data_IF_188110984153
#
_entry.id   IF_188110984153
#
_cell.length_a   1.000
_cell.length_b   1.000
_cell.length_c   1.000
_cell.angle_alpha   90.00
_cell.angle_beta   90.00
_cell.angle_gamma   90.00
#
_symmetry.space_group_name_H-M   'P 1'
#
loop_
_entity.id
_entity.type
_entity.pdbx_description
1 polymer ?
#
# COMPACT_ATOMS: atom_id res chain seq x y z
N UNK A 1 5.13 -9.88 4.49
CA UNK A 1 3.38 -10.13 3.88
C UNK A 1 3.33 -10.76 2.46
N UNK A 2 2.21 -11.67 2.58
CA UNK A 2 1.87 -11.98 1.28
C UNK A 2 1.39 -11.64 0.07
N UNK A 3 0.53 -10.47 0.15
CA UNK A 3 0.43 -9.77 -0.56
C UNK A 3 1.85 -9.03 -1.23
N UNK A 4 2.73 -8.44 -0.37
CA UNK A 4 4.21 -7.90 -0.67
C UNK A 4 5.08 -8.50 -1.33
N UNK A 5 5.35 -10.08 -1.33
CA UNK A 5 5.41 -11.14 -1.56
C UNK A 5 4.96 -11.05 -3.31
N UNK A 6 3.78 -11.47 -3.33
CA UNK A 6 3.10 -11.69 -4.45
C UNK A 6 3.37 -10.57 -5.72
N UNK A 7 3.08 -9.35 -5.18
CA UNK A 7 3.74 -8.31 -5.63
C UNK A 7 4.94 -8.12 -6.23
N UNK A 8 5.90 -8.50 -5.70
CA UNK A 8 7.10 -8.63 -6.01
C UNK A 8 7.77 -9.67 -6.62
N UNK A 9 6.81 -10.84 -6.66
CA UNK A 9 6.72 -11.58 -7.63
C UNK A 9 6.37 -11.28 -9.27
N UNK A 10 5.90 -10.93 -9.18
CA UNK A 10 5.25 -10.19 -10.51
C UNK A 10 5.95 -9.09 -10.94
N UNK A 11 6.84 -8.37 -9.94
CA UNK A 11 7.86 -7.18 -10.35
C UNK A 11 8.35 -7.98 -11.28
N UNK A 12 9.19 -8.75 -10.68
CA UNK A 12 10.45 -9.68 -10.99
C UNK A 12 10.08 -9.96 -12.50
N UNK A 13 9.03 -11.32 -12.47
CA UNK A 13 8.20 -11.31 -13.63
C UNK A 13 8.57 -10.31 -15.28
N UNK A 14 7.81 -9.25 -14.74
CA UNK A 14 7.74 -8.34 -15.63
C UNK A 14 9.27 -7.59 -15.60
N UNK A 15 10.04 -7.49 -15.33
CA UNK A 15 11.77 -7.25 -15.28
C UNK A 15 12.11 -8.27 -15.92
N UNK A 16 11.81 -9.56 -16.63
CA UNK A 16 12.02 -10.11 -17.30
C UNK A 16 11.47 -10.56 -18.28
N UNK A 17 10.91 -9.18 -19.02
CA UNK A 17 10.02 -8.95 -20.30
C UNK A 17 8.29 -10.20 -20.63
N UNK A 18 7.96 -10.81 -19.35
CA UNK A 18 7.01 -11.73 -19.69
C UNK A 18 5.84 -11.60 -18.70
N UNK A 19 4.72 -11.86 -18.88
CA UNK A 19 3.14 -11.26 -18.29
C UNK A 19 2.95 -12.47 -17.20
N UNK A 20 3.82 -13.79 -16.98
CA UNK A 20 3.76 -14.69 -16.46
C UNK A 20 4.94 -15.92 -16.85
N UNK A 21 5.11 -16.82 -15.72
CA UNK A 21 5.81 -17.84 -15.87
C UNK A 21 4.98 -19.39 -16.44
N UNK A 22 6.03 -19.85 -16.77
CA UNK A 22 5.82 -21.38 -16.88
C UNK A 22 5.48 -21.97 -15.64
N UNK A 23 4.24 -22.99 -15.05
CA UNK A 23 4.53 -23.12 -13.96
C UNK A 23 5.29 -24.64 -13.73
N UNK A 24 5.97 -24.41 -12.29
CA UNK A 24 7.21 -25.73 -12.54
C UNK A 24 6.82 -26.90 -12.83
N UNK A 25 7.90 -27.73 -12.63
CA UNK A 25 7.14 -29.21 -12.76
C UNK A 25 6.84 -29.80 -11.47
N UNK A 26 6.99 -29.55 -10.56
CA UNK A 26 5.93 -29.97 -9.52
C UNK A 26 5.60 -28.76 -9.10
N UNK A 27 4.25 -28.37 -10.07
CA UNK A 27 3.45 -27.04 -9.31
C UNK A 27 3.22 -27.17 -7.32
N UNK A 28 2.61 -28.02 -6.94
CA UNK A 28 2.08 -28.06 -5.95
C UNK A 28 3.22 -27.53 -4.39
N UNK A 29 4.37 -28.53 -4.96
CA UNK A 29 5.75 -27.41 -4.07
C UNK A 29 5.83 -25.94 -4.29
N UNK A 30 5.64 -25.50 -4.98
CA UNK A 30 5.70 -23.91 -5.23
C UNK A 30 4.84 -23.40 -4.91
N UNK A 31 3.71 -23.66 -4.61
CA UNK A 31 1.97 -22.58 -4.06
C UNK A 31 2.65 -21.91 -3.24
N UNK A 32 2.44 -20.41 -3.24
CA UNK A 32 2.44 -19.36 -2.06
C UNK A 32 0.96 -18.43 -2.04
N UNK A 33 0.81 -18.19 -1.22
CA UNK A 33 -0.59 -17.15 -1.25
C UNK A 33 -0.48 -16.28 -2.03
N UNK A 34 -1.10 -15.82 -2.70
CA UNK A 34 -1.90 -14.40 -3.20
C UNK A 34 -0.82 -14.60 -4.58
N UNK A 35 -0.50 -16.16 -5.13
CA UNK A 35 -0.02 -16.12 -6.46
C UNK A 35 -0.62 -17.18 -6.85
N UNK A 36 -1.16 -16.78 -8.48
CA UNK A 36 -1.95 -17.81 -9.18
C UNK A 36 -0.89 -18.69 -9.91
N UNK A 37 -1.17 -20.03 -9.61
CA UNK A 37 -0.45 -21.31 -10.07
C UNK A 37 -1.65 -21.92 -10.85
N UNK A 38 -2.32 -22.10 -11.80
CA UNK A 38 -2.67 -23.06 -12.62
C UNK A 38 -1.97 -23.58 -13.42
N UNK A 39 -2.72 -24.40 -14.05
CA UNK A 39 -1.74 -25.40 -15.05
C UNK A 39 -1.04 -25.02 -16.27
N UNK A 40 -1.63 -23.65 -16.48
CA UNK A 40 -0.49 -23.21 -17.75
C UNK A 40 -0.11 -21.64 -17.23
N UNK A 41 0.00 -21.01 -15.74
CA UNK A 41 0.42 -19.96 -15.57
C UNK A 41 0.94 -19.60 -13.86
N UNK A 42 1.85 -19.09 -13.91
CA UNK A 42 2.42 -18.44 -12.84
C UNK A 42 2.88 -17.22 -12.58
N UNK A 43 2.27 -16.75 -12.05
CA UNK A 43 1.80 -14.68 -11.56
C UNK A 43 0.92 -14.51 -10.21
N UNK A 44 1.42 -13.27 -10.31
CA UNK A 44 0.34 -12.47 -8.91
C UNK A 44 -1.06 -12.62 -9.32
N UNK A 45 -1.87 -12.81 -8.21
CA UNK A 45 -3.00 -12.55 -8.34
C UNK A 45 -3.48 -11.00 -8.91
N UNK A 46 -2.68 -10.34 -7.99
CA UNK A 46 -2.94 -8.89 -8.36
C UNK A 46 -2.84 -7.85 -8.96
N UNK A 47 -3.61 -6.77 -9.23
CA UNK A 47 -3.62 -5.91 -10.49
C UNK A 47 -2.25 -5.67 -10.87
N UNK A 48 -1.82 -5.38 -12.34
CA UNK A 48 -0.49 -5.45 -12.51
C UNK A 48 0.58 -3.91 -12.70
N UNK A 49 -0.62 -2.77 -12.39
CA UNK A 49 0.15 -1.22 -12.16
C UNK A 49 1.44 -1.34 -11.12
N UNK A 50 1.16 -2.17 -9.81
CA UNK A 50 2.42 -2.06 -8.87
C UNK A 50 3.61 -2.77 -9.28
N UNK A 51 3.29 -3.85 -9.55
CA UNK A 51 4.46 -4.55 -10.41
C UNK A 51 5.20 -3.72 -11.32
N UNK A 52 4.42 -3.05 -12.09
CA UNK A 52 5.11 -2.68 -13.50
C UNK A 52 6.46 -1.50 -12.55
N UNK A 53 5.74 -0.97 -11.78
CA UNK A 53 6.78 0.21 -10.89
C UNK A 53 8.05 -0.52 -10.09
N UNK A 54 7.71 -1.71 -9.46
CA UNK A 54 9.06 -2.92 -8.88
C UNK A 54 9.23 -3.12 -9.84
N UNK A 55 8.88 -3.36 -11.39
CA UNK A 55 9.69 -3.94 -12.28
C UNK A 55 11.05 -3.06 -13.01
N UNK A 56 11.11 -1.51 -12.87
CA UNK A 56 11.62 -0.71 -12.78
C UNK A 56 12.65 -0.66 -11.73
N UNK A 57 12.71 -0.96 -10.62
CA UNK A 57 13.11 -1.38 -9.28
C UNK A 57 14.38 -2.50 -9.68
N UNK A 58 13.43 -3.76 -9.77
CA UNK A 58 14.51 -5.09 -10.25
C UNK A 58 15.32 -4.97 -11.75
N UNK A 59 15.08 -3.88 -12.66
CA UNK A 59 16.35 -3.69 -13.48
C UNK A 59 16.95 -3.02 -13.13
N UNK A 60 17.16 -2.22 -11.91
CA UNK A 60 18.50 -1.25 -11.33
C UNK A 60 18.98 -2.08 -9.70
N UNK A 61 18.20 -3.15 -9.80
CA UNK A 61 18.81 -4.24 -8.72
C UNK A 61 18.19 -3.88 -7.31
N UNK A 62 17.17 -3.07 -6.98
CA UNK A 62 17.20 -2.36 -5.82
C UNK A 62 15.60 -1.67 -6.13
N UNK A 63 14.75 -3.35 -6.09
CA UNK A 63 12.97 -3.05 -5.73
C UNK A 63 12.75 -2.31 -4.83
N UNK A 64 13.40 -2.32 -3.53
CA UNK A 64 12.97 -2.12 -2.23
C UNK A 64 13.14 -0.38 -2.01
N UNK A 65 13.75 0.14 -3.43
CA UNK A 65 13.64 1.52 -3.09
C UNK A 65 12.23 2.09 -3.53
N UNK A 66 11.57 1.41 -4.21
CA UNK A 66 10.44 2.01 -5.31
C UNK A 66 9.40 2.95 -4.50
N UNK A 67 8.95 2.24 -3.05
CA UNK A 67 7.92 2.80 -2.00
C UNK A 67 8.60 3.86 -1.62
N UNK A 68 10.24 3.90 -0.92
CA UNK A 68 10.75 4.97 -0.28
C UNK A 68 10.76 6.44 -1.44
N UNK A 69 11.10 5.73 -2.21
CA UNK A 69 11.25 7.16 -3.71
C UNK A 69 9.52 7.84 -3.88
N UNK A 70 9.01 6.69 -3.81
CA UNK A 70 7.12 7.09 -4.45
C UNK A 70 6.64 7.57 -2.99
N UNK A 71 7.03 7.38 -1.67
CA UNK A 71 6.75 7.89 -0.85
C UNK A 71 7.71 9.95 -0.55
N UNK A 72 8.68 9.85 -1.06
CA UNK A 72 9.16 11.14 -1.24
C UNK A 72 8.52 11.78 -2.15
N UNK A 73 8.05 11.25 -3.33
CA UNK A 73 7.39 12.08 -4.40
C UNK A 73 6.06 12.05 -3.93
N UNK A 74 4.94 11.30 -3.14
CA UNK A 74 3.83 11.67 -2.62
C UNK A 74 3.98 13.13 -1.50
N UNK A 75 5.38 12.92 -0.42
CA UNK A 75 5.10 14.38 0.45
C UNK A 75 5.16 15.33 -0.56
N UNK A 76 6.23 15.12 -1.75
CA UNK A 76 5.97 16.39 -2.40
C UNK A 76 4.97 16.48 -3.04
N UNK A 77 4.30 15.50 -3.78
CA UNK A 77 2.58 16.08 -4.52
C UNK A 77 2.02 16.28 -3.23
N UNK A 78 2.09 16.39 -1.61
CA UNK A 78 1.13 16.74 -0.80
C UNK A 78 1.88 18.52 -0.81
N UNK A 79 2.83 18.72 -0.70
CA UNK A 79 3.44 20.04 -0.80
C UNK A 79 2.32 20.75 -1.95
N UNK A 80 2.67 20.38 -3.08
CA UNK A 80 2.07 21.04 -4.61
C UNK A 80 0.38 20.91 -4.10
N UNK A 81 -0.46 20.03 -4.04
CA UNK A 81 -1.75 19.86 -3.72
C UNK A 81 -2.34 21.22 -2.81
N UNK A 82 -1.20 21.24 -1.33
CA UNK A 82 -1.20 22.44 -0.43
C UNK A 82 -1.00 23.67 -0.42
N UNK A 83 -0.53 23.84 -1.40
CA UNK A 83 0.28 24.68 -2.30
C UNK A 83 -0.70 25.64 -3.20
N UNK A 84 -1.42 24.73 -4.08
CA UNK A 84 -2.67 25.20 -5.10
C UNK A 84 -3.82 25.28 -4.58
N UNK A 85 -3.90 24.57 -3.50
CA UNK A 85 -5.27 24.53 -3.20
C UNK A 85 -5.59 25.54 -1.93
N UNK A 86 -4.62 25.96 -1.39
CA UNK A 86 -4.43 27.16 0.03
C UNK A 86 -3.23 28.13 0.00
N UNK A 87 -1.92 27.72 0.29
CA UNK A 87 -0.97 28.40 0.33
C UNK A 87 0.58 27.38 0.56
N UNK A 88 1.52 28.11 0.25
CA UNK A 88 2.81 27.33 0.78
C UNK A 88 3.08 26.94 2.01
N UNK A 89 2.56 27.81 3.27
CA UNK A 89 2.57 27.48 4.50
C UNK A 89 1.82 26.15 4.73
N UNK A 90 0.80 26.10 4.44
CA UNK A 90 -0.09 24.82 4.09
C UNK A 90 0.67 23.41 4.01
N UNK A 91 0.84 23.76 2.23
CA UNK A 91 1.75 22.92 1.66
C UNK A 91 2.81 22.23 2.51
N UNK A 92 3.63 23.10 3.33
CA UNK A 92 4.91 22.74 4.18
C UNK A 92 4.35 21.97 5.33
N UNK A 93 3.50 22.13 5.82
CA UNK A 93 3.31 21.43 6.81
C UNK A 93 2.14 20.23 6.69
N UNK A 94 1.66 20.52 5.26
CA UNK A 94 0.65 19.29 5.37
C UNK A 94 1.81 17.87 4.90
N UNK A 95 3.07 18.60 3.82
CA UNK A 95 4.30 17.87 3.89
C UNK A 95 5.31 17.07 4.43
N UNK A 96 5.21 17.81 5.48
CA UNK A 96 5.79 17.83 6.92
C UNK A 96 5.31 16.53 7.17
N UNK A 97 3.74 16.85 7.61
CA UNK A 97 2.67 15.40 8.56
C UNK A 97 3.14 14.41 8.18
N UNK A 98 2.93 14.73 6.64
CA UNK A 98 2.91 13.53 5.84
C UNK A 98 4.46 12.00 6.21
N UNK A 99 5.61 13.40 5.90
CA UNK A 99 7.03 12.77 5.99
C UNK A 99 7.21 12.05 6.95
N UNK A 100 6.46 12.41 8.90
CA UNK A 100 6.72 12.26 9.79
C UNK A 100 5.74 11.29 10.21
N UNK A 101 4.92 10.84 9.40
CA UNK A 101 3.36 9.90 10.11
C UNK A 101 4.78 8.24 10.05
N UNK A 102 4.33 7.33 11.12
CA UNK A 102 4.84 6.63 11.48
C UNK A 102 4.20 5.50 10.42
N UNK A 103 2.81 5.50 10.28
CA UNK A 103 2.03 4.81 9.40
C UNK A 103 2.62 5.07 7.95
N UNK A 104 2.77 6.10 7.66
CA UNK A 104 3.63 6.21 6.15
C UNK A 104 4.82 6.01 5.98
N UNK A 105 6.10 5.89 6.78
CA UNK A 105 7.14 5.34 6.87
C UNK A 105 7.24 3.78 6.78
N UNK A 106 6.41 3.38 7.58
CA UNK A 106 6.22 1.88 7.57
C UNK A 106 5.45 1.20 6.44
N UNK A 107 5.27 1.53 5.75
CA UNK A 107 4.25 1.11 4.61
C UNK A 107 5.48 1.76 3.55
N UNK A 108 6.16 2.84 4.00
CA UNK A 108 7.38 3.06 2.76
C UNK A 108 8.39 2.05 2.73
N UNK A 109 8.29 1.15 3.79
CA UNK A 109 9.44 -0.20 3.61
C UNK A 109 8.90 -1.13 3.16
N UNK A 110 7.61 -1.39 2.61
CA UNK A 110 6.54 -2.37 2.44
C UNK A 110 6.97 -2.77 0.49
N UNK A 111 6.70 -3.75 0.15
CA UNK A 111 6.41 -4.27 -1.42
C UNK A 111 4.74 -4.20 -1.41
N UNK A 112 4.05 -3.20 -0.50
CA UNK A 112 2.40 -3.23 -0.78
C UNK A 112 2.34 -1.77 -2.20
N UNK A 113 0.95 -1.79 -2.48
CA UNK A 113 0.76 -0.69 -3.45
C UNK A 113 0.25 0.39 -3.18
N UNK A 114 0.08 0.35 -1.85
CA UNK A 114 -0.89 1.70 -0.65
C UNK A 114 0.23 3.06 -1.28
N UNK A 115 1.58 3.18 -1.01
CA UNK A 115 2.11 4.18 -1.55
C UNK A 115 2.56 4.45 -2.84
N UNK A 116 2.72 3.77 -3.55
CA UNK A 116 2.06 4.36 -5.43
C UNK A 116 0.77 4.40 -5.20
N UNK A 117 -0.71 3.97 -4.39
CA UNK A 117 -1.76 4.61 -4.61
C UNK A 117 -1.82 5.69 -4.37
N UNK A 118 -1.53 6.32 -3.01
CA UNK A 118 -1.02 7.58 -2.13
C UNK A 118 -0.16 8.96 -3.40
N UNK A 119 0.66 8.47 -4.14
CA UNK A 119 1.18 9.14 -4.61
C UNK A 119 0.72 9.64 -5.80
N UNK A 120 0.16 8.65 -6.57
CA UNK A 120 -0.51 9.20 -7.53
C UNK A 120 -1.50 9.74 -7.32
N UNK A 121 -2.82 9.41 -6.80
CA UNK A 121 -3.49 10.09 -6.08
C UNK A 121 -3.63 11.59 -5.79
N UNK A 122 -2.67 11.75 -5.07
CA UNK A 122 -2.00 13.13 -4.37
C UNK A 122 -1.86 13.85 -5.37
N UNK A 123 -0.92 13.36 -6.66
CA UNK A 123 -0.90 14.20 -7.65
C UNK A 123 -1.69 14.36 -9.30
N UNK A 124 -2.70 12.89 -8.77
CA UNK A 124 -4.09 13.68 -9.40
C UNK A 124 -5.17 14.32 -9.24
N UNK A 125 -4.96 14.93 -7.74
CA UNK A 125 -5.69 15.75 -7.21
C UNK A 125 -5.05 17.27 -7.21
N UNK A 126 -3.60 17.00 -6.90
CA UNK A 126 -3.28 18.09 -7.68
C UNK A 126 -3.32 18.74 -9.17
N UNK A 127 -3.56 18.27 -10.15
CA UNK A 127 -3.65 18.77 -11.59
C UNK A 127 -5.01 17.99 -11.71
N UNK A 128 -5.47 17.90 -10.96
CA UNK A 128 -7.47 18.38 -11.02
C UNK A 128 -7.64 19.77 -10.63
N UNK A 129 -6.78 20.30 -8.70
CA UNK A 129 -6.78 21.16 -8.94
C UNK A 129 -6.29 22.40 -9.78
N UNK A 130 -5.48 22.18 -10.31
CA UNK A 130 -4.54 23.48 -11.29
C UNK A 130 -5.97 23.24 -12.34
N UNK A 131 -6.29 22.08 -13.39
CA UNK A 131 -7.51 21.99 -13.97
C UNK A 131 -8.41 23.44 -13.49
N UNK A 132 -8.58 23.65 -12.61
CA UNK A 132 -10.01 24.24 -12.02
C UNK A 132 -10.08 25.93 -11.68
N UNK A 133 -8.33 25.63 -12.03
CA UNK A 133 -7.68 27.72 -12.42
C UNK A 133 -8.09 28.02 -13.78
N UNK A 134 -8.27 27.14 -14.57
CA UNK A 134 -8.40 27.50 -15.96
C UNK A 134 -6.97 27.38 -16.91
N UNK A 135 -5.98 26.63 -16.08
CA UNK A 135 -4.77 26.49 -17.01
C UNK A 135 -5.14 25.08 -17.88
N UNK A 136 -4.95 25.24 -19.34
CA UNK A 136 -4.95 24.83 -20.35
C UNK A 136 -5.84 23.03 -19.88
N UNK A 137 -5.93 22.25 -21.82
CA UNK A 137 -5.59 21.01 -20.98
C UNK A 137 -4.86 19.86 -20.86
N UNK A 138 -3.34 20.37 -20.23
CA UNK A 138 -2.70 19.52 -19.55
C UNK A 138 -2.66 19.31 -18.18
N UNK A 139 -2.98 20.13 -17.66
CA UNK A 139 -3.45 19.63 -16.36
C UNK A 139 -4.52 17.59 -16.47
N UNK A 140 -5.60 18.19 -17.16
CA UNK A 140 -6.66 17.39 -17.09
C UNK A 140 -6.18 15.85 -17.90
N UNK A 141 -5.19 16.58 -19.16
CA UNK A 141 -4.96 14.72 -19.91
C UNK A 141 -3.42 14.75 -18.43
N UNK A 142 -2.95 14.98 -17.77
CA UNK A 142 -2.02 14.49 -17.08
C UNK A 142 -3.18 14.12 -15.46
N UNK A 143 -4.07 14.27 -14.82
CA UNK A 143 -5.09 13.90 -14.18
C UNK A 143 -5.76 12.90 -14.94
N UNK A 144 -6.19 12.93 -15.34
CA UNK A 144 -6.66 11.44 -16.56
C UNK A 144 -5.88 10.24 -16.61
N UNK A 145 -4.46 9.93 -16.57
CA UNK A 145 -3.29 9.42 -17.12
C UNK A 145 -3.38 8.91 -15.64
N UNK A 146 -2.92 9.86 -14.22
CA UNK A 146 -2.73 9.40 -13.12
C UNK A 146 -4.03 8.48 -12.93
N UNK A 147 -4.97 9.08 -12.95
CA UNK A 147 -6.28 8.80 -12.38
C UNK A 147 -6.72 7.04 -13.12
N UNK A 148 -6.70 7.27 -14.16
CA UNK A 148 -6.59 5.96 -14.75
C UNK A 148 -5.82 4.53 -14.17
N UNK A 149 -4.19 5.58 -14.62
CA UNK A 149 -3.04 4.53 -14.04
C UNK A 149 -3.90 4.28 -12.36
N UNK A 150 -4.05 4.84 -10.92
CA UNK A 150 -4.56 4.74 -9.90
C UNK A 150 -5.48 3.20 -10.19
N UNK A 151 -6.26 3.26 -11.42
CA UNK A 151 -7.49 1.81 -11.59
C UNK A 151 -6.28 0.73 -11.51
N UNK A 152 -5.23 0.84 -12.32
CA UNK A 152 -4.21 -0.40 -12.62
C UNK A 152 -3.96 -0.26 -11.51
N UNK A 153 -3.26 -0.03 -10.17
CA UNK A 153 -2.67 0.03 -9.50
C UNK A 153 -3.52 -0.76 -8.22
N UNK A 154 -4.82 0.15 -7.65
CA UNK A 154 -5.38 -0.35 -6.57
C UNK A 154 -6.97 -0.34 -7.44
N UNK A 155 -7.91 -0.47 -8.53
CA UNK A 155 -8.88 0.15 -8.56
C UNK A 155 -10.32 0.33 -7.20
N UNK A 156 -10.44 0.27 -6.88
CA UNK A 156 -11.57 0.15 -5.63
C UNK A 156 -10.94 1.69 -5.19
N UNK A 157 -9.74 1.59 -4.56
CA UNK A 157 -9.22 2.49 -3.89
C UNK A 157 -9.47 3.87 -4.58
N UNK A 158 -8.97 3.98 -6.37
CA UNK A 158 -8.79 4.74 -7.33
C UNK A 158 -9.98 5.41 -7.36
N UNK A 159 -11.22 4.55 -7.74
CA UNK A 159 -12.81 4.82 -7.45
C UNK A 159 -13.25 5.42 -6.50
N UNK A 160 -13.17 5.17 -5.05
CA UNK A 160 -13.79 5.71 -4.46
C UNK A 160 -13.26 7.23 -3.54
N UNK A 161 -11.65 7.32 -3.85
CA UNK A 161 -11.37 8.28 -3.34
C UNK A 161 -11.16 9.62 -4.53
N UNK A 162 -11.16 8.99 -5.50
CA UNK A 162 -10.83 10.07 -6.93
C UNK A 162 -12.59 10.55 -7.68
N UNK A 163 -13.61 9.61 -7.28
CA UNK A 163 -14.55 10.06 -7.96
C UNK A 163 -15.30 11.17 -7.27
N UNK A 164 -15.24 11.90 -5.98
CA UNK A 164 -15.86 12.66 -5.30
C UNK A 164 -15.03 13.83 -5.95
N UNK A 165 -13.60 13.71 -6.13
CA UNK A 165 -12.87 14.67 -6.55
C UNK A 165 -12.99 15.37 -8.20
N UNK A 166 -13.38 14.43 -8.76
CA UNK A 166 -13.67 14.47 -10.45
C UNK A 166 -15.12 14.61 -10.28
N UNK A 167 -16.65 14.24 -9.70
CA UNK A 167 -17.41 15.33 -9.54
C UNK A 167 -17.65 16.71 -9.37
N UNK A 168 -16.87 16.87 -8.31
CA UNK A 168 -16.36 18.59 -8.27
C UNK A 168 -15.77 19.49 -8.97
N UNK A 169 -14.61 18.58 -9.16
CA UNK A 169 -13.94 19.62 -10.50
C UNK A 169 -14.64 19.33 -11.93
N UNK A 170 -15.73 18.83 -12.45
CA UNK A 170 -16.63 18.56 -13.47
C UNK A 170 -17.33 19.50 -13.13
N UNK A 171 -18.28 19.70 -11.90
CA UNK A 171 -18.57 20.41 -11.47
C UNK A 171 -18.65 21.89 -11.62
N UNK A 172 -17.21 21.98 -11.22
CA UNK A 172 -16.74 23.41 -11.19
C UNK A 172 -16.32 24.13 -12.38
N UNK A 173 -15.84 23.16 -13.66
CA UNK A 173 -15.60 23.08 -15.18
C UNK A 173 -17.18 23.09 -16.00
N UNK A 174 -18.57 22.96 -15.32
CA UNK A 174 -19.64 22.90 -15.91
C UNK A 174 -19.93 23.66 -17.26
N UNK A 175 -19.22 24.98 -17.47
CA UNK A 175 -19.20 25.31 -18.79
C UNK A 175 -18.29 24.74 -19.89
N UNK A 176 -17.58 23.75 -19.92
CA UNK A 176 -16.56 23.15 -20.02
C UNK A 176 -16.37 21.72 -19.87
N UNK A 177 -17.19 21.35 -18.93
CA UNK A 177 -17.23 19.60 -18.82
C UNK A 177 -17.26 18.86 -20.39
N UNK A 178 -17.57 18.87 -21.31
CA UNK A 178 -17.43 18.07 -22.61
C UNK A 178 -15.82 17.84 -22.75
N UNK A 179 -15.29 19.02 -22.92
CA UNK A 179 -13.97 19.13 -23.43
C UNK A 179 -12.75 18.69 -21.95
N UNK A 180 -13.46 18.98 -20.62
CA UNK A 180 -12.77 18.36 -19.68
C UNK A 180 -13.29 16.66 -19.31
N UNK A 181 -14.21 16.15 -20.05
CA UNK A 181 -14.50 14.54 -20.14
C UNK A 181 -13.52 13.78 -21.00
N UNK A 182 -13.43 14.77 -22.47
CA UNK A 182 -12.46 14.43 -23.22
C UNK A 182 -11.28 14.20 -23.52
N UNK A 183 -10.53 15.27 -22.08
CA UNK A 183 -9.19 15.47 -21.71
C UNK A 183 -8.67 14.25 -21.05
N UNK A 184 -9.63 14.30 -19.94
CA UNK A 184 -9.66 13.01 -18.95
C UNK A 184 -9.45 11.92 -20.00
N UNK A 185 -10.27 11.62 -20.31
CA UNK A 185 -10.35 10.02 -21.22
C UNK A 185 -9.56 9.98 -21.98
N UNK A 186 -9.05 11.17 -22.95
CA UNK A 186 -7.80 10.65 -23.38
C UNK A 186 -6.64 10.53 -23.05
N UNK A 187 -6.40 11.03 -21.58
CA UNK A 187 -5.45 10.84 -20.80
C UNK A 187 -5.55 9.44 -20.06
N UNK A 188 -6.48 8.97 -20.09
CA UNK A 188 -7.06 7.91 -19.40
C UNK A 188 -6.36 6.76 -19.76
N UNK A 189 -7.02 6.68 -21.53
CA UNK A 189 -7.39 5.95 -22.72
C UNK A 189 -5.99 4.75 -22.38
N UNK A 190 -4.57 5.02 -22.20
CA UNK A 190 -3.35 4.35 -22.23
C UNK A 190 -3.68 2.92 -21.16
N UNK A 191 -3.57 3.74 -19.71
CA UNK A 191 -3.53 3.08 -18.96
C UNK A 191 -4.30 1.63 -18.47
N UNK A 192 -6.07 2.19 -19.09
CA UNK A 192 -7.21 1.32 -19.32
C UNK A 192 -6.83 0.45 -20.12
N UNK A 193 -6.71 0.75 -21.24
CA UNK A 193 -5.98 -0.05 -22.75
C UNK A 193 -5.46 -0.93 -22.19
N UNK A 194 -4.05 -0.83 -21.20
CA UNK A 194 -3.48 -2.20 -20.85
C UNK A 194 -3.83 -2.74 -19.80
N UNK A 195 -4.80 -2.38 -18.84
CA UNK A 195 -5.22 -2.93 -17.85
C UNK A 195 -6.34 -4.17 -18.69
N UNK A 196 -6.98 -3.28 -19.33
CA UNK A 196 -8.10 -4.63 -20.31
C UNK A 196 -7.05 -5.65 -20.69
N UNK A 197 -6.53 -5.17 -22.03
CA UNK A 197 -5.29 -6.04 -22.13
C UNK A 197 -4.90 -7.40 -21.85
N UNK A 198 -4.05 -6.71 -20.34
CA UNK A 198 -3.73 -7.90 -19.57
C UNK A 198 -4.60 -8.69 -19.09
N UNK A 199 -5.86 -8.24 -18.31
CA UNK A 199 -6.93 -9.03 -17.62
C UNK A 199 -7.49 -10.21 -18.96
N UNK A 200 -7.62 -9.01 -20.11
CA UNK A 200 -7.89 -10.17 -20.87
C UNK A 200 -6.89 -11.41 -21.69
N UNK A 201 -5.99 -11.18 -21.70
CA UNK A 201 -4.60 -12.12 -21.79
C UNK A 201 -4.61 -13.04 -20.54
N UNK A 202 -4.81 -12.75 -19.23
CA UNK A 202 -4.82 -13.37 -17.87
C UNK A 202 -6.19 -14.78 -18.29
N UNK A 203 -7.49 -13.83 -18.36
CA UNK A 203 -8.38 -14.40 -18.16
C UNK A 203 -9.38 -14.82 -19.53
N UNK A 204 -9.10 -14.48 -20.39
CA UNK A 204 -10.07 -14.38 -21.60
C UNK A 204 -10.91 -13.31 -21.39
N UNK A 205 -11.32 -12.22 -20.43
CA UNK A 205 -12.41 -11.26 -20.34
C UNK A 205 -12.00 -10.22 -19.90
N UNK A 206 -11.93 -8.80 -20.25
CA UNK A 206 -11.15 -7.56 -20.29
C UNK A 206 -11.13 -7.27 -18.46
N UNK A 207 -12.93 -7.58 -18.10
CA UNK A 207 -13.37 -7.28 -16.53
C UNK A 207 -12.81 -7.81 -15.59
N UNK A 208 -12.08 -8.97 -15.90
CA UNK A 208 -12.09 -10.25 -14.66
C UNK A 208 -10.56 -10.39 -14.10
N UNK A 209 -10.19 -9.59 -13.18
CA UNK A 209 -8.97 -9.35 -12.79
C UNK A 209 -8.27 -10.83 -11.99
N UNK A 210 -7.34 -11.33 -11.77
CA UNK A 210 -6.56 -12.28 -11.48
C UNK A 210 -7.04 -12.45 -9.76
N UNK A 211 -6.95 -11.65 -8.93
CA UNK A 211 -8.27 -12.14 -7.77
C UNK A 211 -9.47 -12.88 -8.30
N UNK A 212 -9.91 -12.72 -9.19
CA UNK A 212 -11.41 -13.10 -9.84
C UNK A 212 -11.55 -14.28 -10.29
N UNK A 213 -10.26 -14.60 -10.99
CA UNK A 213 -9.54 -15.73 -11.85
C UNK A 213 -9.41 -16.67 -10.82
N UNK A 214 -8.45 -16.79 -9.54
CA UNK A 214 -8.15 -17.44 -8.41
C UNK A 214 -9.44 -17.81 -7.15
N UNK A 215 -10.61 -17.07 -7.40
CA UNK A 215 -11.34 -16.84 -6.44
C UNK A 215 -12.84 -16.31 -7.10
N UNK A 216 -13.82 -16.83 -7.78
CA UNK A 216 -14.83 -16.32 -8.30
C UNK A 216 -15.88 -15.28 -7.24
N UNK A 217 -15.62 -15.90 -5.84
CA UNK A 217 -16.36 -15.23 -5.15
C UNK A 217 -16.14 -13.70 -4.66
N UNK A 218 -14.63 -13.16 -5.20
CA UNK A 218 -14.29 -12.19 -5.19
C UNK A 218 -14.64 -10.87 -6.19
N UNK A 219 -15.83 -11.61 -6.97
CA UNK A 219 -16.00 -10.96 -7.77
C UNK A 219 -16.88 -9.60 -7.65
N UNK A 220 -16.65 -8.64 -8.36
CA UNK A 220 -17.20 -7.00 -7.75
C UNK A 220 -19.06 -7.20 -7.79
N UNK A 221 -19.53 -7.73 -6.98
CA UNK A 221 -20.91 -7.76 -6.77
C UNK A 221 -21.50 -7.18 -5.70
N UNK A 222 -22.57 -6.59 -5.30
CA UNK A 222 -23.10 -6.24 -3.65
C UNK A 222 -23.22 -7.95 -3.22
N UNK A 223 -23.92 -8.28 -3.87
CA UNK A 223 -23.62 -10.01 -3.19
C UNK A 223 -22.88 -10.85 -2.86
N UNK A 224 -21.38 -10.71 -3.22
CA UNK A 224 -20.03 -10.64 -2.80
C UNK A 224 -19.70 -10.03 -1.82
N UNK A 225 -20.18 -8.81 -1.66
CA UNK A 225 -20.47 -8.45 -0.28
C UNK A 225 -20.48 -9.02 1.02
N UNK A 226 -21.33 -9.41 0.84
CA UNK A 226 -22.49 -10.50 1.69
C UNK A 226 -22.22 -11.80 2.50
N UNK A 227 -21.31 -12.56 1.88
CA UNK A 227 -20.83 -13.53 2.73
C UNK A 227 -22.22 -13.92 4.24
N UNK A 228 -22.77 -13.42 3.79
CA UNK A 228 -24.16 -14.13 4.76
C UNK A 228 -24.20 -12.55 5.75
N UNK A 229 -23.31 -11.59 5.53
CA UNK A 229 -23.16 -10.05 6.50
C UNK A 229 -24.36 -9.61 5.19
N UNK A 230 -25.35 -8.84 5.90
CA UNK A 230 -26.05 -7.95 5.53
C UNK A 230 -25.13 -6.69 5.35
N UNK A 231 -25.04 -5.67 4.17
CA UNK A 231 -24.13 -4.55 3.92
C UNK A 231 -23.79 -3.68 4.85
N UNK A 232 -25.20 -3.24 6.29
CA UNK A 232 -25.31 -2.47 6.95
C UNK A 232 -24.63 -2.78 8.51
N UNK A 233 -24.54 -4.20 8.36
CA UNK A 233 -23.54 -5.39 9.39
C UNK A 233 -22.10 -5.18 8.86
N UNK A 234 -21.63 -5.00 8.14
CA UNK A 234 -20.61 -5.06 7.68
C UNK A 234 -20.14 -3.42 7.62
N UNK A 235 -20.98 -2.53 7.62
CA UNK A 235 -20.46 -1.15 7.81
C UNK A 235 -20.33 -1.11 9.49
N UNK A 236 -21.19 -1.00 10.10
CA UNK A 236 -21.50 -0.90 11.44
C UNK A 236 -20.21 -1.38 12.05
N UNK A 237 -19.95 -2.79 11.98
CA UNK A 237 -19.11 -3.62 12.42
C UNK A 237 -17.21 -3.15 12.04
N UNK A 238 -16.92 -2.29 10.73
CA UNK A 238 -15.92 -1.67 10.36
C UNK A 238 -15.40 -0.11 10.16
N UNK A 239 -17.01 0.72 10.12
CA UNK A 239 -16.40 1.62 10.11
C UNK A 239 -16.13 2.87 11.09
N UNK A 240 -17.09 2.05 12.71
CA UNK A 240 -15.89 2.89 13.88
C UNK A 240 -14.18 2.47 13.96
N UNK A 241 -14.32 1.59 14.07
CA UNK A 241 -12.76 1.19 14.10
C UNK A 241 -11.60 1.69 13.21
N UNK A 242 -12.25 1.76 11.41
CA UNK A 242 -11.50 2.82 10.75
C UNK A 242 -11.17 4.08 11.00
N UNK A 243 -12.52 4.69 11.69
CA UNK A 243 -12.26 6.27 12.42
C UNK A 243 -11.38 5.96 13.64
N UNK A 244 -11.30 4.60 14.78
CA UNK A 244 -10.43 4.99 15.89
C UNK A 244 -9.02 4.52 14.92
N UNK A 245 -8.52 3.67 14.27
CA UNK A 245 -7.74 3.71 13.77
C UNK A 245 -6.92 4.76 13.05
N UNK A 246 -7.61 4.99 12.61
CA UNK A 246 -7.30 6.49 12.14
C UNK A 246 -6.75 7.61 13.07
N UNK A 247 -7.43 7.38 14.21
CA UNK A 247 -7.55 8.40 15.57
C UNK A 247 -5.68 8.19 15.95
N UNK A 248 -5.34 6.96 15.90
CA UNK A 248 -4.72 6.10 16.50
C UNK A 248 -3.17 5.94 16.08
N UNK A 249 -3.15 5.72 14.75
CA UNK A 249 -2.03 5.57 14.31
C UNK A 249 -1.24 5.78 12.83
N UNK A 250 -1.67 7.30 12.53
CA UNK A 250 -1.00 8.18 11.56
C UNK A 250 -0.13 9.06 12.06
N UNK A 251 -0.37 9.93 13.68
CA UNK A 251 1.20 10.09 14.19
C UNK A 251 1.00 9.83 15.78
N UNK A 252 0.00 9.51 16.43
CA UNK A 252 -0.11 8.51 17.18
C UNK A 252 -0.30 9.89 18.47
N UNK A 253 -0.57 11.30 18.03
CA UNK A 253 -0.59 12.33 19.28
C UNK A 253 -1.68 11.91 20.84
N UNK A 254 -0.80 12.39 21.47
CA UNK A 254 -1.78 12.04 22.94
C UNK A 254 -3.10 12.61 22.63
N UNK A 255 -3.75 13.80 22.54
CA UNK A 255 -5.39 13.82 22.07
C UNK A 255 -5.80 13.28 20.79
N UNK A 256 -5.53 12.35 20.10
CA UNK A 256 -5.94 11.78 19.15
C UNK A 256 -5.67 12.78 17.75
N UNK A 257 -5.89 12.02 16.54
CA UNK A 257 -5.03 12.26 15.38
C UNK A 257 -5.95 12.87 14.54
N UNK A 258 -7.63 12.42 14.80
CA UNK A 258 -8.89 13.51 14.25
C UNK A 258 -9.38 14.70 15.31
N UNK A 259 -8.70 14.75 16.24
CA UNK A 259 -9.59 15.86 16.91
C UNK A 259 -8.74 17.20 16.41
N UNK A 260 -8.18 17.55 16.08
CA UNK A 260 -7.49 18.87 15.71
C UNK A 260 -8.30 19.28 14.23
N UNK A 261 -8.94 18.02 13.39
CA UNK A 261 -10.10 18.18 12.56
C UNK A 261 -10.95 19.37 13.06
N UNK A 262 -11.54 19.25 14.52
CA UNK A 262 -12.80 20.23 14.80
C UNK A 262 -12.61 21.46 14.50
N UNK A 263 -11.47 21.62 14.22
CA UNK A 263 -10.84 23.28 14.13
C UNK A 263 -11.74 23.63 12.51
N UNK A 264 -11.92 22.71 11.67
CA UNK A 264 -12.11 23.26 10.79
C UNK A 264 -13.78 23.47 10.09
N UNK A 265 -14.08 23.11 11.84
CA UNK A 265 -15.88 23.57 11.53
C UNK A 265 -16.02 24.93 11.89
N UNK A 266 -14.68 26.29 12.06
CA UNK A 266 -15.00 27.40 12.52
C UNK A 266 -14.70 27.88 10.50
N UNK A 267 -15.67 29.06 10.76
CA UNK A 267 -16.19 29.47 9.39
C UNK A 267 -14.85 29.90 9.10
N UNK A 268 -14.14 29.53 7.80
CA UNK A 268 -12.75 30.44 7.18
C UNK A 268 -12.93 30.39 5.65
N UNK A 269 -12.02 31.15 4.98
CA UNK A 269 -11.36 30.93 3.62
C UNK A 269 -11.09 29.54 3.23
N UNK A 270 -11.95 28.86 2.32
CA UNK A 270 -11.47 27.79 1.45
C UNK A 270 -11.53 26.25 2.36
N UNK A 271 -13.19 26.55 3.13
CA UNK A 271 -14.29 25.46 3.27
C UNK A 271 -14.48 24.79 2.31
N UNK A 272 -14.49 25.23 0.93
CA UNK A 272 -15.45 24.04 -0.09
C UNK A 272 -13.74 23.34 -0.30
N UNK A 273 -12.87 23.66 0.07
CA UNK A 273 -11.58 22.92 -0.38
C UNK A 273 -11.41 21.67 0.68
N UNK A 274 -11.41 22.54 2.10
CA UNK A 274 -11.88 21.37 3.28
C UNK A 274 -12.76 20.43 2.98
N UNK A 275 -13.94 20.45 2.21
CA UNK A 275 -14.84 19.74 2.09
C UNK A 275 -14.56 18.93 0.80
N UNK A 276 -13.94 19.68 -0.11
CA UNK A 276 -13.89 18.31 -1.17
C UNK A 276 -12.64 17.27 -0.43
N UNK A 277 -11.81 17.82 0.00
CA UNK A 277 -10.38 16.53 -0.04
C UNK A 277 -11.34 15.66 1.19
N UNK A 278 -12.18 16.17 2.45
CA UNK A 278 -13.00 15.47 3.19
C UNK A 278 -13.98 14.34 2.33
N UNK A 279 -14.46 14.85 1.35
CA UNK A 279 -15.28 14.10 0.79
C UNK A 279 -14.13 13.04 0.30
N UNK A 280 -13.63 13.09 -0.50
CA UNK A 280 -12.29 11.78 -0.96
C UNK A 280 -12.15 10.68 0.67
N UNK A 281 -11.75 11.20 1.66
CA UNK A 281 -11.40 10.67 3.25
C UNK A 281 -12.66 9.82 3.13
N UNK A 282 -13.62 10.38 3.07
CA UNK A 282 -15.32 9.84 3.45
C UNK A 282 -15.20 8.95 2.36
N UNK A 283 -15.37 8.88 1.46
CA UNK A 283 -15.77 8.23 0.21
C UNK A 283 -15.07 6.86 0.62
N UNK A 284 -13.46 7.35 1.04
CA UNK A 284 -12.73 6.02 1.00
C UNK A 284 -12.69 5.08 1.98
N UNK A 285 -13.24 5.81 3.20
CA UNK A 285 -13.21 5.11 4.48
C UNK A 285 -14.84 4.35 4.46
N UNK A 286 -16.00 4.90 4.08
CA UNK A 286 -17.18 4.66 4.43
C UNK A 286 -17.05 3.34 2.71
N UNK A 287 -16.87 3.50 1.74
CA UNK A 287 -16.74 2.37 0.74
C UNK A 287 -15.94 1.12 1.40
N UNK A 288 -14.74 1.60 1.98
CA UNK A 288 -14.32 0.32 2.50
C UNK A 288 -14.80 -0.16 3.62
N UNK A 289 -15.58 0.34 4.47
CA UNK A 289 -16.22 0.05 5.39
C UNK A 289 -17.63 -1.11 5.29
N UNK A 290 -17.86 -1.04 4.01
CA UNK A 290 -18.67 -2.24 3.39
C UNK A 290 -17.69 -3.61 2.83
N UNK A 291 -16.78 -3.62 2.71
CA UNK A 291 -15.78 -3.92 2.46
C UNK A 291 -15.46 -5.33 2.98
N UNK A 292 -15.58 -6.48 2.50
CA UNK A 292 -15.55 -7.65 3.42
C UNK A 292 -14.33 -8.09 4.43
N UNK A 293 -13.23 -7.34 3.94
CA UNK A 293 -11.77 -7.43 5.08
C UNK A 293 -11.74 -5.82 5.52
N UNK A 294 -11.75 -6.13 6.73
CA UNK A 294 -11.19 -5.08 7.25
C UNK A 294 -10.06 -5.69 8.20
N UNK A 295 -8.74 -4.68 7.74
CA UNK A 295 -7.36 -5.13 8.09
C UNK A 295 -6.91 -4.24 8.49
N UNK A 296 -6.52 -4.27 9.88
CA UNK A 296 -5.40 -3.07 10.33
C UNK A 296 -3.68 -3.44 10.32
N UNK A 297 -3.60 -4.53 9.63
CA UNK A 297 -2.22 -4.74 9.51
C UNK A 297 -1.01 -3.52 8.74
N UNK A 298 0.35 -3.29 8.97
CA UNK A 298 1.32 -2.87 8.42
C UNK A 298 1.37 -1.67 9.30
N UNK A 299 1.17 -1.38 10.97
CA UNK A 299 0.79 -0.14 12.04
C UNK A 299 -0.37 0.60 11.31
N UNK A 300 -1.33 0.24 11.22
CA UNK A 300 -2.68 1.30 10.70
C UNK A 300 -3.51 0.49 9.97
N UNK A 301 -4.88 1.36 9.63
CA UNK A 301 -5.88 1.08 8.94
C UNK A 301 -5.68 0.77 7.09
N UNK A 302 -5.12 -0.04 6.78
CA UNK A 302 -4.49 0.09 5.33
C UNK A 302 -5.53 0.14 4.65
N UNK A 303 -6.24 0.23 4.57
CA UNK A 303 -7.41 0.50 3.62
C UNK A 303 -7.68 1.97 3.32
N UNK A 304 -7.50 2.85 4.61
CA UNK A 304 -7.76 3.85 4.38
C UNK A 304 -6.45 4.88 3.99
N UNK A 305 -5.35 4.02 3.83
CA UNK A 305 -3.48 4.43 3.33
C UNK A 305 -3.91 5.77 2.68
N UNK A 306 -4.79 5.46 1.37
CA UNK A 306 -4.53 6.57 0.12
C UNK A 306 -5.33 7.86 1.02
N UNK A 307 -5.99 7.52 1.88
CA UNK A 307 -6.37 8.98 2.07
C UNK A 307 -5.67 10.38 3.05
N UNK A 308 -4.10 9.42 3.48
CA UNK A 308 -3.18 10.10 4.30
C UNK A 308 -2.65 11.64 3.79
N UNK A 309 -2.52 12.16 2.15
CA UNK A 309 -2.21 12.80 1.77
C UNK A 309 -3.42 14.25 2.38
N UNK A 310 -4.70 13.88 1.76
CA UNK A 310 -5.58 14.30 1.80
C UNK A 310 -5.79 15.10 3.67
N UNK A 311 -5.73 13.93 4.43
CA UNK A 311 -5.62 14.43 6.25
C UNK A 311 -4.80 14.85 6.26
N UNK A 312 -3.38 14.80 5.98
CA UNK A 312 -2.23 15.78 6.28
C UNK A 312 -2.47 17.25 5.80
N UNK A 313 -3.11 17.63 5.04
CA UNK A 313 -3.56 18.67 4.50
C UNK A 313 -4.62 19.15 5.16
N UNK A 314 -5.54 18.47 5.62
CA UNK A 314 -6.82 18.89 6.54
C UNK A 314 -6.21 19.30 7.95
N UNK A 315 -5.40 18.09 8.42
CA UNK A 315 -4.53 18.33 9.35
C UNK A 315 -3.75 19.84 9.71
N UNK A 316 -2.52 19.80 8.58
CA UNK A 316 -1.93 21.20 8.40
C UNK A 316 -2.88 22.57 8.89
N UNK A 317 -4.05 22.44 7.86
CA UNK A 317 -5.35 23.71 7.75
C UNK A 317 -5.45 23.65 9.54
N UNK A 318 -6.31 22.60 9.96
CA UNK A 318 -6.71 22.52 11.61
C UNK A 318 -5.96 23.48 12.17
N UNK A 319 -4.73 22.90 12.41
CA UNK A 319 -3.24 23.40 13.08
C UNK A 319 -2.96 24.80 13.00
N UNK A 320 -2.94 25.15 11.63
CA UNK A 320 -3.19 26.73 10.96
C UNK A 320 -3.79 27.11 11.90
N UNK A 321 -5.26 27.03 11.73
CA UNK A 321 -6.34 27.94 11.98
C UNK A 321 -5.95 27.50 13.69
N UNK A 322 -6.11 27.18 14.74
CA UNK A 322 -5.62 26.73 15.65
C UNK A 322 -4.86 27.65 16.50
N UNK A 323 -3.75 27.81 15.55
CA UNK A 323 -2.51 28.56 15.72
C UNK A 323 -2.95 30.21 16.06
N UNK A 324 -4.14 30.34 14.77
CA UNK A 324 -4.11 31.83 14.62
C UNK A 324 -5.45 32.32 16.11
N UNK A 325 -6.07 31.06 16.36
CA UNK A 325 -6.96 31.30 17.35
C UNK A 325 -5.65 31.95 18.81
N UNK A 326 -4.99 30.37 18.88
CA UNK A 326 -4.10 30.95 19.72
C UNK A 326 -3.40 32.14 20.37
N UNK A 327 -2.82 32.64 18.57
CA UNK A 327 -2.23 34.07 18.66
C UNK A 327 -3.13 35.41 19.35
N UNK A 328 -4.26 35.16 18.50
CA UNK A 328 -5.44 35.91 19.06
C UNK A 328 -5.37 35.94 20.36
N UNK A 329 -5.19 34.75 21.42
CA UNK A 329 -5.75 35.06 23.10
C UNK A 329 -4.42 35.49 23.05
N UNK A 330 -3.51 34.87 22.78
CA UNK A 330 -1.94 35.86 23.55
C UNK A 330 -1.73 37.40 23.37
N UNK A 331 -2.23 37.68 21.91
CA UNK A 331 -2.71 39.26 22.19
C UNK A 331 -3.53 39.96 23.06
N UNK A 332 -4.48 39.41 23.17
CA UNK A 332 -5.39 39.76 24.26
C UNK A 332 -4.56 39.92 25.51
N UNK A 333 -3.98 38.64 26.19
CA UNK A 333 -3.58 38.52 27.60
C UNK A 333 -2.29 39.50 27.44
N UNK A 334 -1.56 40.15 26.72
CA UNK A 334 -0.12 41.02 26.56
C UNK A 334 0.78 39.97 26.88
N UNK A 335 0.92 38.12 25.92
CA UNK A 335 1.76 37.30 25.81
C UNK A 335 2.09 37.50 24.03
N UNK A 336 1.73 38.45 23.80
CA UNK A 336 2.30 37.90 21.99
C UNK A 336 3.77 37.95 21.36
N UNK A 337 4.55 38.66 22.45
CA UNK A 337 5.69 38.00 22.48
C UNK A 337 6.51 36.74 22.33
N UNK A 338 5.40 35.85 22.62
CA UNK A 338 5.98 34.57 22.71
C UNK A 338 5.11 33.71 21.95
N UNK A 339 4.75 34.48 20.81
CA UNK A 339 3.98 33.88 19.35
C UNK A 339 4.63 32.90 18.68
N UNK A 340 5.85 33.62 18.24
CA UNK A 340 7.03 33.27 17.29
C UNK A 340 7.68 31.85 17.71
N UNK A 341 8.10 31.92 19.50
CA UNK A 341 8.56 30.82 19.82
C UNK A 341 7.55 29.46 19.86
N UNK A 342 6.33 29.89 20.58
CA UNK A 342 4.99 28.78 21.03
C UNK A 342 4.91 28.23 19.44
N UNK A 343 5.13 28.91 18.08
CA UNK A 343 4.68 28.13 16.84
C UNK A 343 5.71 27.79 16.34
N UNK A 344 6.87 27.62 16.40
CA UNK A 344 8.47 26.96 16.58
C UNK A 344 8.03 25.95 17.38
N UNK A 345 7.93 25.44 18.92
CA UNK A 345 7.66 24.72 19.51
C UNK A 345 6.79 23.31 18.90
N UNK A 346 5.80 23.99 18.48
CA UNK A 346 4.84 22.95 17.98
C UNK A 346 5.56 22.73 16.95
N UNK A 347 5.82 23.19 15.98
CA UNK A 347 6.43 22.73 14.71
C UNK A 347 7.46 21.10 15.05
N UNK A 348 8.15 22.01 15.86
CA UNK A 348 9.29 20.67 16.52
C UNK A 348 8.38 19.84 17.26
N UNK A 349 7.35 19.91 18.25
CA UNK A 349 6.50 18.81 18.54
C UNK A 349 5.95 18.26 17.77
N UNK A 350 5.37 18.25 16.62
CA UNK A 350 4.26 17.75 15.78
C UNK A 350 5.76 16.74 14.74
N UNK A 351 6.83 17.43 14.47
CA UNK A 351 7.82 16.69 13.51
C UNK A 351 8.08 15.35 14.67
N UNK A 352 8.13 15.92 15.80
CA UNK A 352 9.44 15.05 16.93
C UNK A 352 8.66 13.89 17.64
N UNK A 353 7.49 14.40 18.22
CA UNK A 353 7.03 13.10 18.74
C UNK A 353 6.36 12.26 18.09
N UNK A 354 5.50 11.59 16.92
CA UNK A 354 5.52 10.80 16.35
C UNK A 354 6.85 9.94 15.74
N UNK A 355 7.72 10.28 15.60
CA UNK A 355 9.28 10.18 15.37
C UNK A 355 9.75 9.31 16.83
N UNK A 356 9.44 9.98 17.76
CA UNK A 356 9.99 9.56 19.18
C UNK A 356 9.06 8.51 19.81
N UNK A 357 8.09 8.55 19.76
CA UNK A 357 6.69 7.64 20.39
C UNK A 357 6.55 6.16 19.51
N UNK A 358 5.54 6.70 18.63
CA UNK A 358 4.95 5.33 17.36
C UNK A 358 5.48 4.91 17.10
N UNK A 359 6.81 5.59 15.99
CA UNK A 359 7.21 4.54 14.96
C UNK A 359 8.31 3.72 15.47
N UNK A 360 8.98 4.37 16.69
CA UNK A 360 10.13 3.14 17.43
C UNK A 360 9.46 1.37 17.77
N UNK A 361 8.02 2.04 18.15
CA UNK A 361 7.07 0.99 19.25
C UNK A 361 6.67 -0.04 18.00
N UNK A 362 6.16 0.79 16.93
CA UNK A 362 5.84 -0.17 15.86
C UNK A 362 7.23 -0.46 15.02
N UNK A 363 7.75 0.03 14.78
CA UNK A 363 9.02 -0.48 13.86
C UNK A 363 9.92 -2.26 14.73
N UNK A 364 9.91 -1.73 16.07
CA UNK A 364 10.49 -2.97 16.80
C UNK A 364 9.04 -4.28 16.86
N UNK A 365 8.46 -4.15 16.71
CA UNK A 365 7.10 -4.97 16.69
C UNK A 365 6.90 -5.90 14.72
N UNK A 366 7.61 -4.52 14.11
CA UNK A 366 7.47 -5.13 12.51
C UNK A 366 8.93 -5.85 12.50
N UNK A 367 9.67 -6.04 13.01
CA UNK A 367 10.92 -6.57 13.12
C UNK A 367 10.96 -7.90 13.40
N UNK A 368 10.08 -8.19 13.93
CA UNK A 368 9.76 -10.05 14.25
C UNK A 368 9.02 -10.27 12.96
N UNK A 369 8.97 -12.02 12.79
CA UNK A 369 8.30 -12.40 11.69
C UNK A 369 7.02 -11.71 11.94
N UNK A 370 6.64 -10.93 10.81
CA UNK A 370 5.81 -10.37 10.44
C UNK A 370 5.18 -11.56 9.35
N UNK A 371 3.64 -11.78 9.78
CA UNK A 371 3.07 -13.00 9.11
C UNK A 371 4.12 -13.64 8.61
N UNK A 372 4.52 -14.40 9.89
CA UNK A 372 5.37 -15.93 9.37
C UNK A 372 6.14 -15.42 8.43
N UNK A 373 6.59 -14.31 7.93
CA UNK A 373 7.36 -14.03 6.87
C UNK A 373 8.90 -13.78 8.24
N UNK A 374 9.90 -14.38 7.39
CA UNK A 374 11.62 -14.21 7.50
C UNK A 374 12.73 -13.97 7.26
N UNK A 375 13.63 -13.28 7.18
CA UNK A 375 14.70 -13.34 6.11
C UNK A 375 16.18 -14.40 6.93
N UNK A 376 15.83 -14.54 7.89
CA UNK A 376 16.19 -15.46 8.68
C UNK A 376 17.58 -16.42 8.51
N UNK A 377 16.35 -17.75 7.54
CA UNK A 377 16.71 -18.93 7.45
C UNK A 377 17.74 -18.14 6.23
N UNK A 378 17.39 -17.27 4.81
CA UNK A 378 18.36 -16.91 3.97
C UNK A 378 19.31 -16.44 4.20
N UNK A 379 19.52 -15.20 5.33
CA UNK A 379 20.62 -14.96 6.36
C UNK A 379 21.78 -16.04 6.45
N UNK A 380 21.17 -17.65 7.27
CA UNK A 380 22.39 -18.45 7.45
C UNK A 380 22.34 -19.26 6.63
N UNK A 381 22.37 -18.85 4.84
CA UNK A 381 21.57 -20.19 4.17
C UNK A 381 23.58 -20.25 3.76
N UNK A 382 24.37 -19.55 3.79
CA UNK A 382 25.91 -19.63 3.46
C UNK A 382 26.47 -20.08 4.85
N UNK A 383 26.28 -20.05 5.91
CA UNK A 383 26.45 -20.23 7.24
C UNK A 383 26.35 -21.92 7.18
N UNK A 384 25.11 -22.25 6.64
CA UNK A 384 24.98 -23.77 6.40
C UNK A 384 25.58 -24.59 5.77
N UNK A 385 26.18 -23.79 4.81
CA UNK A 385 27.04 -24.96 3.86
C UNK A 385 26.45 -24.90 2.69
N UNK A 386 25.31 -24.06 2.10
CA UNK A 386 24.47 -24.70 1.44
C UNK A 386 24.98 -24.29 -0.27
N UNK A 387 25.31 -24.98 -0.87
CA UNK A 387 26.48 -25.18 -2.46
C UNK A 387 25.16 -23.72 -3.10
N UNK A 388 25.67 -23.70 -4.41
CA UNK A 388 25.10 -22.28 -5.44
C UNK A 388 24.17 -23.34 -5.79
N UNK A 389 24.06 -24.87 -6.34
CA UNK A 389 23.81 -25.68 -7.03
C UNK A 389 22.93 -26.93 -6.09
N UNK A 390 21.95 -26.01 -5.43
CA UNK A 390 20.77 -26.88 -4.57
C UNK A 390 19.44 -26.47 -4.62
N UNK A 391 18.54 -27.65 -4.14
CA UNK A 391 17.53 -28.06 -4.21
C UNK A 391 17.12 -28.21 -2.71
N UNK A 392 16.55 -26.89 -1.90
CA UNK A 392 15.92 -26.54 -0.65
C UNK A 392 14.66 -26.51 -0.87
N UNK A 393 14.48 -27.39 0.11
CA UNK A 393 12.97 -28.26 0.75
C UNK A 393 12.87 -27.32 2.07
N UNK A 394 11.79 -26.73 1.68
CA UNK A 394 11.61 -25.73 2.84
C UNK A 394 9.86 -25.80 3.94
N UNK A 395 10.37 -26.58 5.25
CA UNK A 395 9.45 -27.41 5.74
C UNK A 395 9.45 -26.24 7.00
N UNK A 396 8.21 -26.55 8.25
CA UNK A 396 7.96 -25.79 9.65
C UNK A 396 7.22 -26.02 9.77
N UNK A 397 6.54 -25.47 10.77
CA UNK A 397 5.01 -25.43 11.87
C UNK A 397 4.03 -24.36 10.48
N UNK A 398 4.50 -23.42 9.82
CA UNK A 398 4.08 -22.42 9.12
C UNK A 398 4.50 -22.07 7.87
N UNK A 399 5.25 -23.05 7.11
CA UNK A 399 5.33 -23.19 5.94
C UNK A 399 4.63 -22.86 4.64
N UNK A 400 2.95 -22.65 5.34
CA UNK A 400 2.50 -22.21 3.80
C UNK A 400 2.92 -21.08 3.62
N UNK A 401 2.92 -19.80 5.03
CA UNK A 401 3.22 -18.74 5.21
C UNK A 401 4.92 -18.24 4.65
N UNK A 402 5.46 -18.87 5.68
CA UNK A 402 7.16 -19.00 5.75
C UNK A 402 7.80 -19.25 4.32
N UNK A 403 7.16 -19.92 3.45
CA UNK A 403 7.56 -20.22 2.30
C UNK A 403 7.34 -18.62 1.40
N UNK A 404 6.76 -17.87 1.25
CA UNK A 404 6.73 -16.96 0.82
C UNK A 404 7.86 -15.71 0.73
N UNK A 405 8.80 -15.62 1.74
CA UNK A 405 10.16 -15.15 1.79
C UNK A 405 11.20 -16.50 1.23
N UNK A 406 11.07 -17.34 0.82
CA UNK A 406 11.67 -17.89 -0.29
C UNK A 406 11.65 -17.98 -1.70
N UNK A 407 10.46 -17.86 -1.89
CA UNK A 407 9.60 -17.51 -3.52
C UNK A 407 10.39 -16.49 -4.08
N UNK A 408 10.85 -15.78 -3.74
CA UNK A 408 11.63 -14.36 -4.34
C UNK A 408 12.68 -14.65 -4.77
N UNK A 409 13.29 -15.97 -4.07
CA UNK A 409 14.73 -16.01 -4.13
C UNK A 409 14.99 -17.25 -5.56
N UNK A 410 13.89 -17.80 -5.78
CA UNK A 410 14.19 -18.66 -7.38
C UNK A 410 14.02 -17.89 -8.48
N UNK A 411 14.64 -18.09 -9.15
CA UNK A 411 14.53 -17.43 -10.43
C UNK A 411 13.44 -17.55 -11.19
N UNK A 412 13.64 -17.06 -12.50
CA UNK A 412 12.26 -16.66 -13.53
C UNK A 412 12.15 -18.28 -13.99
N UNK A 413 12.58 -19.15 -13.97
CA UNK A 413 12.99 -20.37 -14.71
C UNK A 413 13.67 -21.44 -13.80
N UNK A 414 12.91 -21.24 -12.78
CA UNK A 414 12.91 -23.00 -11.78
C UNK A 414 14.25 -23.75 -11.96
N UNK A 415 13.32 -24.58 -13.57
CA UNK A 415 14.03 -25.56 -14.04
C UNK A 415 15.78 -25.30 -14.05
N UNK A 416 16.15 -24.21 -14.38
CA UNK A 416 17.69 -23.90 -15.13
C UNK A 416 17.88 -22.87 -13.81
N UNK A 417 17.44 -22.61 -12.82
CA UNK A 417 17.74 -21.75 -11.88
C UNK A 417 19.14 -22.69 -11.14
N UNK A 418 19.69 -21.97 -10.86
CA UNK A 418 21.12 -22.27 -9.89
C UNK A 418 20.36 -22.81 -8.64
N UNK A 419 19.97 -22.45 -7.73
CA UNK A 419 19.00 -22.78 -6.34
C UNK A 419 17.36 -22.45 -6.61
N UNK A 420 17.15 -23.92 -6.47
CA UNK A 420 15.53 -23.75 -6.20
C UNK A 420 15.19 -23.98 -4.83
N UNK A 421 14.16 -23.16 -4.17
CA UNK A 421 13.39 -23.30 -2.94
C UNK A 421 12.18 -23.53 -3.38
N UNK A 422 11.71 -25.14 -2.64
CA UNK A 422 10.14 -25.61 -2.71
C UNK A 422 10.17 -26.10 -1.36
N UNK A 423 8.29 -25.71 -1.39
CA UNK A 423 8.16 -26.45 -0.09
C UNK A 423 7.94 -28.41 0.17
N UNK A 424 8.54 -28.68 1.34
CA UNK A 424 8.79 -29.81 1.67
C UNK A 424 6.94 -30.57 1.75
N UNK A 425 6.93 -31.17 0.46
CA UNK A 425 5.45 -32.19 0.45
C UNK A 425 6.34 -33.54 0.45
N UNK A 426 5.80 -34.08 1.90
CA UNK A 426 6.03 -36.02 2.14
C UNK A 426 5.62 -36.36 0.09
N UNK A 427 4.56 -36.17 0.54
CA UNK A 427 4.13 -36.76 -0.52
C UNK A 427 4.15 -36.76 -2.23
N UNK A 428 4.99 -35.62 -2.50
CA UNK A 428 5.56 -35.02 -3.72
C UNK A 428 6.92 -35.34 -3.72
N UNK A 429 7.53 -35.82 -2.39
CA UNK A 429 9.09 -35.41 -2.42
C UNK A 429 9.74 -36.02 -3.72
N UNK A 430 9.42 -37.43 -3.66
CA UNK A 430 9.90 -38.02 -4.62
C UNK A 430 9.94 -37.52 -6.25
N UNK A 431 9.06 -36.98 -6.54
CA UNK A 431 8.71 -36.22 -8.07
C UNK A 431 9.39 -34.76 -7.77
N UNK A 432 9.18 -34.44 -6.85
CA UNK A 432 10.34 -32.98 -7.11
C UNK A 432 11.98 -33.46 -6.99
N UNK A 433 12.10 -34.21 -6.18
CA UNK A 433 14.01 -35.13 -6.52
C UNK A 433 14.32 -35.80 -7.74
N UNK A 434 13.36 -36.19 -8.23
CA UNK A 434 13.19 -36.88 -9.73
C UNK A 434 13.11 -35.60 -10.88
N UNK A 435 12.30 -34.38 -10.33
CA UNK A 435 12.56 -33.27 -11.14
C UNK A 435 13.80 -32.45 -11.46
N UNK A 436 14.72 -32.61 -10.07
CA UNK A 436 15.67 -32.14 -10.46
C UNK A 436 16.71 -33.00 -9.75
N UNK A 437 17.66 -33.93 -10.66
CA UNK A 437 18.14 -34.81 -10.42
C UNK A 437 19.67 -34.65 -9.98
N UNK A 438 20.27 -33.47 -10.60
CA UNK A 438 21.70 -33.20 -10.49
C UNK A 438 21.94 -31.90 -9.19
N UNK A 439 21.07 -31.70 -8.74
CA UNK A 439 21.12 -30.71 -7.40
C UNK A 439 21.76 -31.54 -6.10
N UNK A 440 22.22 -30.68 -5.33
CA UNK A 440 22.66 -31.10 -3.70
C UNK A 440 20.84 -30.95 -3.26
N UNK A 441 20.42 -31.51 -2.21
CA UNK A 441 19.58 -31.46 -1.57
C UNK A 441 19.45 -31.24 -0.25
N UNK A 442 18.99 -30.04 0.18
CA UNK A 442 18.94 -29.80 1.60
C UNK A 442 17.58 -29.67 2.02
N UNK A 443 17.31 -29.75 3.10
CA UNK A 443 16.09 -29.39 4.10
C UNK A 443 16.19 -28.35 4.86
N UNK A 444 15.58 -26.89 4.91
CA UNK A 444 15.45 -26.07 5.84
C UNK A 444 14.05 -26.44 6.93
N UNK A 445 14.12 -26.43 8.37
CA UNK A 445 13.30 -26.67 8.61
C UNK A 445 12.93 -25.65 9.72
N UNK A 446 12.13 -24.48 9.58
CA UNK A 446 11.60 -23.14 10.24
C UNK A 446 10.36 -23.29 11.33
N UNK A 447 10.80 -23.18 12.58
CA UNK A 447 10.05 -23.01 13.66
C UNK A 447 9.86 -21.69 14.32
N UNK A 448 8.63 -21.42 14.31
CA UNK A 448 8.05 -20.20 14.89
C UNK A 448 6.54 -20.18 15.91
N UNK A 449 7.27 -19.36 16.78
CA UNK A 449 6.42 -19.43 17.89
C UNK A 449 5.63 -17.34 18.12
N UNK A 450 3.66 -17.96 18.09
CA UNK A 450 3.52 -16.84 18.07
C UNK A 450 4.30 -15.81 19.54
N UNK A 451 3.91 -14.49 18.95
CA UNK A 451 4.47 -13.66 20.12
C UNK A 451 2.83 -12.90 20.26
N UNK A 452 2.33 -12.88 21.67
CA UNK A 452 1.33 -12.41 21.23
C UNK A 452 2.26 -10.81 22.24
N UNK A 453 1.56 -9.62 21.12
CA UNK A 453 1.65 -8.35 20.84
C UNK A 453 0.65 -7.65 21.74
N UNK A 454 1.23 -6.66 22.44
CA UNK A 454 0.46 -6.00 23.97
C UNK A 454 -1.05 -5.01 23.18
N UNK A 455 -0.25 -4.55 21.74
CA UNK A 455 -0.68 -3.35 20.69
C UNK A 455 -0.96 -4.53 19.72
N UNK A 456 -3.03 -4.14 20.08
CA UNK A 456 -3.58 -4.32 19.21
C UNK A 456 -3.51 -4.19 17.23
N UNK A 457 -2.54 -3.11 17.33
CA UNK A 457 -2.40 -2.58 15.66
C UNK A 457 -1.48 -3.73 15.27
N UNK A 458 -0.87 -4.90 15.62
CA UNK A 458 0.39 -5.52 15.35
C UNK A 458 0.20 -7.03 15.48
N UNK A 459 -0.94 -7.37 15.03
CA UNK A 459 -1.16 -8.69 14.77
C UNK A 459 0.00 -9.60 13.99
N UNK A 460 -0.12 -11.26 14.58
CA UNK A 460 0.31 -12.05 13.27
C UNK A 460 1.87 -11.93 13.41
N UNK A 461 2.07 -11.15 14.62
CA UNK A 461 3.73 -11.39 14.50
C UNK A 461 4.65 -12.47 15.47
N UNK A 462 5.40 -13.00 15.04
CA UNK A 462 5.91 -14.24 15.28
C UNK A 462 7.47 -14.25 15.52
N UNK A 463 8.06 -15.07 16.66
CA UNK A 463 9.47 -15.20 16.76
C UNK A 463 10.16 -16.31 15.72
N UNK A 464 11.40 -16.38 15.80
CA UNK A 464 11.89 -17.24 15.50
C UNK A 464 12.35 -18.47 16.33
N UNK A 465 11.84 -19.37 16.46
CA UNK A 465 12.59 -20.26 17.41
C UNK A 465 13.45 -21.04 17.09
N UNK A 466 13.18 -21.77 16.23
CA UNK A 466 14.61 -22.70 15.25
C UNK A 466 14.46 -22.77 13.85
N UNK A 467 15.98 -22.80 13.82
CA UNK A 467 16.63 -22.92 12.01
C UNK A 467 17.20 -24.18 11.66
N UNK A 468 16.74 -25.25 11.50
CA UNK A 468 17.71 -26.33 11.55
C UNK A 468 18.02 -26.32 10.00
N UNK A 469 19.16 -26.57 9.50
CA UNK A 469 19.56 -26.82 8.20
C UNK A 469 19.91 -28.62 8.32
N UNK A 470 20.04 -29.44 7.08
CA UNK A 470 20.04 -30.56 7.13
C UNK A 470 20.57 -31.05 5.77
N UNK A 471 21.57 -31.53 5.14
CA UNK A 471 22.02 -32.24 3.99
C UNK A 471 21.21 -33.58 4.08
N UNK A 472 20.48 -33.94 2.47
CA UNK A 472 19.79 -34.97 2.36
C UNK A 472 20.18 -35.82 0.93
N UNK A 473 21.40 -35.14 0.62
CA UNK A 473 21.82 -35.62 -0.67
C UNK A 473 22.99 -34.90 -1.41
#
# INVERSE_FOLDING_TARGET
VADGVSYAFQGKIFAAGRLWLEPPLVPDAFKSQNVLLNGTRWCSLYPPGFPLLLAAGWFVGAPFLVNPVLLGLAIFGVFRLGTVLYDQATGVLGALLLAVSPFALLMGADFMPHVASLCIFTWCLAFLAESCKGIGARPLLVSGFLGAFGVVVRPQAAVLFLLPALIAALVARRKEIVRSIGFLGLGGAAPLAFLFAYNFALSGHPLRMGYVVNDPSLSFSFTSFAFGFSPSRLFWAHFPWFLHDLDATVWGFPWGDLLPLVFLLIPAPGRRRDAWLAACVLALVIGFSFFRFYDISHSGPRYAFEALGALALLAARAFRMAGRLAASLLERVRLGRYRTAGAAAAVVFLALFPLGTLLPEQAEALSHAYHAHTPEPLRRLKAAGVGPSALVLVAGNTVEWTYGSFLLENGTDPRRAPRVFARDLPEKRAELLAAYPRKEVWRVDVTLRPLPHPNLWIDNTWDVEGIVWSRLR
#
